data_IF_030457358509
#
_entry.id   IF_030457358509
#
_cell.length_a   1.000
_cell.length_b   1.000
_cell.length_c   1.000
_cell.angle_alpha   90.00
_cell.angle_beta   90.00
_cell.angle_gamma   90.00
#
_symmetry.space_group_name_H-M   'P 1'
#
loop_
_entity.id
_entity.type
_entity.pdbx_description
1 polymer ?
#
# COMPACT_ATOMS: atom_id res chain seq x y z
N UNK A 1 19.02 -12.35 14.42
CA UNK A 1 18.15 -10.94 13.22
C UNK A 1 18.65 -10.67 11.61
N UNK A 2 18.17 -11.49 10.76
CA UNK A 2 19.16 -11.28 9.57
C UNK A 2 17.44 -9.81 8.94
N UNK A 3 18.47 -8.97 8.90
CA UNK A 3 17.86 -7.84 8.11
C UNK A 3 17.09 -8.27 6.67
N UNK A 4 15.63 -7.97 6.43
CA UNK A 4 15.19 -8.02 4.67
C UNK A 4 16.37 -7.50 3.81
N UNK A 5 16.11 -8.16 2.90
CA UNK A 5 16.86 -7.41 1.60
C UNK A 5 16.14 -6.25 0.39
N UNK A 6 16.14 -5.28 0.70
CA UNK A 6 15.21 -4.25 -0.24
C UNK A 6 15.83 -4.52 -2.11
N UNK A 7 14.44 -4.45 -2.65
CA UNK A 7 14.73 -4.89 -3.52
C UNK A 7 15.70 -3.71 -4.41
N UNK A 8 16.31 -4.05 -5.43
CA UNK A 8 17.69 -3.35 -6.24
C UNK A 8 17.37 -3.05 -7.20
N UNK A 9 16.32 -3.56 -7.82
CA UNK A 9 16.12 -3.38 -9.53
C UNK A 9 15.52 -1.76 -9.72
N UNK A 10 15.71 -0.99 -10.29
CA UNK A 10 15.43 0.74 -10.52
C UNK A 10 13.91 0.58 -11.48
N UNK A 11 13.77 -0.43 -11.90
CA UNK A 11 12.61 -0.78 -13.09
C UNK A 11 11.21 -1.13 -12.27
N UNK A 12 11.04 -1.17 -10.73
CA UNK A 12 10.36 -1.46 -9.94
C UNK A 12 9.93 -0.56 -8.96
N UNK A 13 10.28 0.73 -9.40
CA UNK A 13 10.16 1.90 -8.42
C UNK A 13 8.63 3.03 -8.97
N UNK A 14 7.94 3.55 -7.92
CA UNK A 14 6.64 4.36 -8.53
C UNK A 14 7.80 5.56 -8.96
N UNK A 15 7.31 6.38 -10.20
CA UNK A 15 7.69 7.29 -10.93
C UNK A 15 7.17 8.53 -10.13
N UNK A 16 8.63 9.49 -9.93
CA UNK A 16 8.60 10.78 -8.66
C UNK A 16 7.96 10.03 -7.35
N UNK A 17 7.98 8.90 -7.29
CA UNK A 17 7.52 8.68 -5.61
C UNK A 17 5.94 8.99 -5.08
N UNK A 18 5.18 8.81 -6.26
CA UNK A 18 3.65 8.95 -6.37
C UNK A 18 3.36 7.54 -6.48
N UNK A 19 2.28 7.41 -5.85
CA UNK A 19 1.62 5.91 -5.81
C UNK A 19 0.09 5.98 -6.20
N UNK A 20 -0.54 6.02 -7.23
CA UNK A 20 -1.94 6.15 -7.56
C UNK A 20 -2.76 4.69 -6.63
N UNK A 21 -3.39 4.99 -6.01
CA UNK A 21 -4.80 3.84 -5.30
C UNK A 21 -5.70 3.65 -5.42
N UNK A 22 -5.97 2.62 -5.53
CA UNK A 22 -7.81 2.46 -5.68
C UNK A 22 -8.33 1.49 -4.24
N UNK A 23 -8.95 1.67 -3.67
CA UNK A 23 -9.56 0.95 -2.87
C UNK A 23 -10.90 0.04 -2.82
N UNK A 24 -11.42 -1.17 -2.59
CA UNK A 24 -12.14 -2.13 -2.68
C UNK A 24 -13.07 -1.65 -1.66
N UNK A 25 -14.84 -1.20 -2.29
CA UNK A 25 -15.96 -0.51 -1.31
C UNK A 25 -16.34 -1.29 -0.35
N UNK A 26 -15.19 -2.54 -0.18
CA UNK A 26 -15.79 -3.75 0.79
C UNK A 26 -15.55 -3.14 2.05
N UNK A 27 -14.61 -2.60 2.19
CA UNK A 27 -13.57 -1.70 3.55
C UNK A 27 -15.36 -0.46 4.19
N UNK A 28 -15.42 -0.63 5.62
CA UNK A 28 -15.91 0.06 6.22
C UNK A 28 -15.40 2.13 6.28
N UNK A 29 -16.03 2.97 6.22
CA UNK A 29 -15.26 3.97 6.29
C UNK A 29 -14.63 4.08 7.46
N UNK A 30 -14.52 3.15 8.42
CA UNK A 30 -13.12 3.66 9.71
C UNK A 30 -12.11 2.90 8.84
N UNK A 31 -12.09 1.54 8.64
CA UNK A 31 -11.18 0.83 7.92
C UNK A 31 -10.73 1.37 6.96
N UNK A 32 -11.24 2.35 6.00
CA UNK A 32 -10.89 3.16 5.05
C UNK A 32 -9.56 4.39 5.78
N UNK A 33 -10.45 5.09 6.69
CA UNK A 33 -9.46 5.72 7.70
C UNK A 33 -7.88 5.61 8.32
N UNK A 34 -8.42 3.83 8.80
CA UNK A 34 -7.27 3.34 9.07
C UNK A 34 -6.07 2.94 7.86
N UNK A 35 -6.41 2.55 6.64
CA UNK A 35 -5.18 2.61 5.49
C UNK A 35 -5.02 3.95 5.22
N UNK A 36 -5.55 4.61 5.03
CA UNK A 36 -5.47 6.30 4.59
C UNK A 36 -4.43 6.92 5.86
N UNK A 37 -5.34 6.72 7.02
CA UNK A 37 -4.13 7.04 7.98
C UNK A 37 -2.17 6.30 7.75
N UNK A 38 -2.43 5.68 7.82
CA UNK A 38 -1.29 4.37 7.51
C UNK A 38 -0.25 5.40 6.25
N UNK A 39 -1.19 5.47 5.07
CA UNK A 39 -0.30 6.01 4.14
C UNK A 39 0.36 7.49 4.53
N UNK A 40 -0.45 8.07 5.36
CA UNK A 40 -0.02 9.72 5.74
C UNK A 40 1.25 9.77 6.83
N UNK A 41 1.22 8.50 7.56
CA UNK A 41 2.28 8.50 8.20
C UNK A 41 3.50 8.00 7.55
N UNK A 42 3.64 7.24 6.42
CA UNK A 42 4.71 6.61 5.80
C UNK A 42 4.99 8.56 4.68
N UNK A 43 3.62 8.89 4.48
CA UNK A 43 4.73 10.55 3.69
C UNK A 43 5.03 11.08 4.82
N UNK A 44 4.83 11.17 6.14
CA UNK A 44 5.08 11.95 6.94
C UNK A 44 6.37 11.97 7.11
N UNK A 45 6.64 10.39 7.52
CA UNK A 45 7.86 9.73 7.93
C UNK A 45 9.45 10.00 6.46
N UNK A 46 8.72 9.97 5.04
CA UNK A 46 9.58 10.36 3.60
C UNK A 46 8.98 11.53 3.81
N UNK A 47 9.12 12.92 4.58
CA UNK A 47 9.16 14.04 4.16
C UNK A 47 10.54 14.56 4.78
N UNK A 48 11.43 14.96 3.74
CA UNK A 48 12.82 15.16 4.62
C UNK A 48 12.74 17.36 4.06
N UNK A 49 13.22 18.31 4.66
CA UNK A 49 13.62 19.57 3.87
C UNK A 49 11.98 20.11 2.71
N UNK A 50 11.04 19.75 3.99
CA UNK A 50 9.84 19.91 2.95
C UNK A 50 9.36 19.36 2.15
N UNK A 51 10.00 18.60 1.60
CA UNK A 51 9.74 17.48 0.16
C UNK A 51 9.30 16.07 0.77
N UNK A 52 8.24 16.12 0.12
CA UNK A 52 7.50 14.39 0.73
C UNK A 52 8.24 13.46 -0.45
N UNK A 53 8.62 12.08 -0.22
CA UNK A 53 9.54 11.00 -1.23
C UNK A 53 8.40 10.51 -1.55
N UNK A 54 7.79 9.91 -0.98
CA UNK A 54 6.33 8.91 -0.82
C UNK A 54 5.25 9.71 -1.26
N UNK A 55 4.20 9.68 -1.73
CA UNK A 55 2.76 10.37 -1.67
C UNK A 55 1.61 9.51 -2.08
N UNK A 56 0.42 9.28 -1.74
CA UNK A 56 -0.18 8.40 -2.28
C UNK A 56 -1.30 8.98 -2.09
N UNK A 57 -1.88 9.13 -3.46
CA UNK A 57 -3.22 9.52 -3.73
C UNK A 57 -4.28 8.54 -4.76
N UNK A 58 -5.28 8.99 -4.43
CA UNK A 58 -6.01 8.53 -5.38
C UNK A 58 -5.72 8.26 -7.02
N UNK A 59 -5.82 7.24 -7.87
CA UNK A 59 -6.22 6.86 -8.88
C UNK A 59 -6.73 8.01 -10.01
N UNK A 60 -6.39 8.70 -10.99
CA UNK A 60 -6.79 9.27 -11.86
C UNK A 60 -6.78 8.58 -13.47
N UNK A 61 -7.55 9.03 -14.30
CA UNK A 61 -7.42 8.64 -15.82
C UNK A 61 -5.87 8.01 -16.11
N UNK A 62 -5.27 8.90 -16.30
CA UNK A 62 -4.13 9.21 -16.81
C UNK A 62 -3.28 7.99 -16.41
N UNK A 63 -3.81 7.25 -14.61
CA UNK A 63 -2.44 6.08 -14.43
C UNK A 63 -2.53 5.16 -14.80
N UNK A 64 -1.81 4.73 -15.48
CA UNK A 64 -0.98 3.52 -16.08
C UNK A 64 -1.26 2.15 -15.06
N UNK A 65 -0.49 2.53 -13.74
CA UNK A 65 -0.13 1.78 -12.67
C UNK A 65 -0.71 2.40 -11.36
N UNK A 66 -1.31 1.39 -10.88
CA UNK A 66 -1.93 1.43 -9.34
C UNK A 66 -1.51 0.58 -8.58
N UNK A 67 -2.21 0.69 -7.09
CA UNK A 67 -2.30 -0.32 -6.00
C UNK A 67 -3.50 -0.24 -5.60
N UNK A 68 -4.10 -1.55 -6.39
CA UNK A 68 -5.10 -2.13 -5.51
C UNK A 68 -5.32 -2.59 -4.27
N UNK A 69 -6.42 -1.72 -3.19
CA UNK A 69 -6.59 -2.52 -2.27
C UNK A 69 -7.59 -3.24 -1.91
N UNK A 70 -7.81 -4.49 -1.35
CA UNK A 70 -8.86 -4.99 -1.29
C UNK A 70 -9.04 -6.12 0.15
N UNK A 71 -10.06 -6.08 0.48
CA UNK A 71 -10.31 -7.38 1.37
C UNK A 71 -9.88 -8.78 0.57
N UNK A 72 -9.43 -9.60 1.95
CA UNK A 72 -9.25 -11.44 1.23
C UNK A 72 -8.66 -11.70 2.35
N UNK A 73 -8.18 -12.71 2.49
CA UNK A 73 -7.22 -14.20 3.41
C UNK A 73 -5.79 -13.23 3.33
N UNK A 74 -5.54 -13.46 4.66
CA UNK A 74 -4.19 -12.97 5.12
C UNK A 74 -3.46 -11.39 5.06
N UNK A 75 -2.60 -11.08 5.18
CA UNK A 75 -1.94 -9.64 4.78
C UNK A 75 -1.20 -9.99 3.89
N UNK A 76 -1.00 -9.14 2.47
CA UNK A 76 0.07 -9.30 1.51
C UNK A 76 0.36 -8.33 0.39
N UNK A 77 1.44 -7.80 0.27
CA UNK A 77 1.37 -7.06 -1.48
C UNK A 77 2.63 -8.03 -1.84
N UNK A 78 2.27 -7.68 -3.54
CA UNK A 78 3.45 -7.44 -4.08
C UNK A 78 4.88 -6.51 -3.80
N UNK A 79 5.87 -6.78 -4.40
CA UNK A 79 7.47 -6.07 -3.91
C UNK A 79 7.38 -4.89 -5.43
N UNK A 80 7.08 -3.72 -4.96
CA UNK A 80 7.51 -2.62 -5.98
C UNK A 80 6.40 -2.38 -6.61
N UNK A 81 6.22 -1.30 -7.92
CA UNK A 81 5.51 -1.40 -8.46
C UNK A 81 5.27 -2.40 -9.58
N UNK A 82 5.70 -3.30 -9.30
CA UNK A 82 5.56 -5.30 -9.81
C UNK A 82 5.09 -4.70 -10.91
N UNK A 83 4.48 -4.07 -12.08
CA UNK A 83 3.17 -4.73 -12.48
C UNK A 83 3.62 -5.42 -13.70
N UNK A 84 2.62 -6.20 -13.31
CA UNK A 84 2.44 -7.30 -14.46
C UNK A 84 2.11 -6.65 -15.66
N UNK A 85 1.30 -7.56 -17.16
CA UNK A 85 0.72 -6.62 -17.46
C UNK A 85 -0.84 -6.79 -17.75
N UNK A 86 -1.27 -6.09 -16.48
CA UNK A 86 -2.72 -5.74 -16.12
C UNK A 86 -2.33 -4.14 -15.61
N UNK A 87 -1.01 -3.57 -15.43
CA UNK A 87 -0.69 -2.49 -14.54
C UNK A 87 -1.48 -1.93 -13.28
N UNK A 88 -1.71 -3.66 -12.52
CA UNK A 88 -2.43 -2.93 -11.23
C UNK A 88 -1.45 -4.06 -9.87
N UNK A 89 -1.27 -3.46 -9.07
CA UNK A 89 -0.76 -4.45 -7.62
C UNK A 89 -1.54 -4.17 -6.96
N UNK A 90 -2.46 -6.24 -6.53
CA UNK A 90 -2.68 -6.25 -5.15
C UNK A 90 -2.07 -5.93 -4.04
N UNK A 91 -2.84 -5.34 -3.15
CA UNK A 91 -2.19 -5.24 -1.49
C UNK A 91 -3.51 -6.02 -1.03
N UNK A 92 -3.84 -7.24 0.21
CA UNK A 92 -4.80 -7.53 0.46
C UNK A 92 -4.76 -7.24 1.87
N UNK A 93 -5.78 -6.71 2.48
CA UNK A 93 -5.90 -7.07 3.85
C UNK A 93 -6.96 -7.80 4.13
N UNK A 94 -6.72 -8.51 5.30
CA UNK A 94 -8.15 -9.69 5.90
C UNK A 94 -8.61 -8.69 7.21
N UNK A 95 -10.11 -8.09 6.76
CA UNK A 95 -10.53 -7.61 7.77
C UNK A 95 -11.41 -8.66 8.89
N UNK A 96 -10.90 -8.38 10.10
CA UNK A 96 -11.20 -9.36 11.15
C UNK A 96 -12.95 -9.01 11.21
N UNK A 97 -13.49 -11.02 11.15
CA UNK A 97 -15.11 -10.71 11.53
C UNK A 97 -14.71 -11.49 13.17
N UNK A 98 -16.49 -11.91 13.63
CA UNK A 98 -16.80 -12.60 14.45
C UNK A 98 -16.27 -14.35 14.31
N UNK A 99 -15.96 -14.54 13.30
CA UNK A 99 -15.42 -15.87 13.12
C UNK A 99 -13.91 -16.03 13.34
N UNK A 100 -13.53 -14.40 12.51
CA UNK A 100 -11.66 -14.87 12.19
C UNK A 100 -10.97 -14.08 12.51
N UNK A 101 -9.71 -13.97 13.45
CA UNK A 101 -9.19 -12.72 14.23
C UNK A 101 -8.25 -12.60 12.73
N UNK A 102 -7.75 -11.14 12.81
CA UNK A 102 -6.95 -10.96 11.90
C UNK A 102 -5.79 -9.94 12.80
N UNK A 103 -4.98 -9.86 12.55
CA UNK A 103 -4.15 -8.83 12.43
C UNK A 103 -3.73 -7.48 11.21
N UNK A 104 -4.29 -8.05 10.23
CA UNK A 104 -4.15 -6.90 8.72
C UNK A 104 -4.55 -5.80 8.87
N UNK A 105 -5.51 -5.66 9.72
CA UNK A 105 -6.34 -4.09 10.38
C UNK A 105 -5.57 -3.34 10.92
N UNK A 106 -4.21 -3.20 11.53
CA UNK A 106 -3.23 -2.74 12.29
C UNK A 106 -2.60 -1.64 11.63
N UNK A 107 -2.15 -0.37 11.80
CA UNK A 107 -1.89 0.65 11.58
C UNK A 107 -0.02 -0.01 11.04
N UNK A 108 0.09 -0.61 12.04
CA UNK A 108 1.86 -1.20 11.47
C UNK A 108 1.82 -2.02 10.39
N UNK A 109 0.95 -3.04 10.50
CA UNK A 109 0.64 -4.35 9.09
C UNK A 109 0.69 -3.47 8.22
N UNK A 110 -0.58 -2.35 8.03
CA UNK A 110 -0.59 -1.87 6.92
C UNK A 110 -0.10 -1.00 6.60
N UNK A 111 0.86 -0.46 7.33
CA UNK A 111 2.47 0.26 6.95
C UNK A 111 3.00 -0.91 6.27
N UNK A 112 3.27 -2.16 7.01
CA UNK A 112 3.46 -3.00 6.41
C UNK A 112 3.64 -3.40 4.88
N UNK A 113 2.63 -3.76 4.50
CA UNK A 113 2.31 -4.02 3.35
C UNK A 113 2.27 -3.22 1.78
N UNK A 114 2.36 -2.06 2.68
CA UNK A 114 2.16 -0.68 1.69
C UNK A 114 3.71 -0.43 1.47
N UNK A 115 4.86 -0.58 2.02
CA UNK A 115 6.50 -0.74 2.43
C UNK A 115 6.28 -1.49 1.46
N UNK A 116 5.70 -2.53 1.30
CA UNK A 116 6.31 -3.63 0.03
C UNK A 116 5.69 -3.07 -1.52
N UNK A 117 4.81 -2.29 -1.15
CA UNK A 117 4.93 -1.64 -2.58
C UNK A 117 5.71 -0.81 -3.34
N UNK A 118 6.46 -0.39 -2.27
CA UNK A 118 7.21 0.76 -3.12
C UNK A 118 8.84 0.19 -3.64
#
# INVERSE_FOLDING_TARGET
MQRGVAQSTTGTRWTNGIVPYVMSTDFTGQQQALITGAMRNIERLTTINNRTCVQFRPKVSKDQYLILIKTGTGCSSHVGQNTGWRGQLELTLQVPTSSTSSHCMQQGTIMHELLHTL
#
